data_IF_598959599976
#
_entry.id   IF_598959599976
#
_cell.length_a   1.000
_cell.length_b   1.000
_cell.length_c   1.000
_cell.angle_alpha   90.00
_cell.angle_beta   90.00
_cell.angle_gamma   90.00
#
_symmetry.space_group_name_H-M   'P 1'
#
loop_
_entity.id
_entity.type
_entity.pdbx_description
1 polymer ?
#
# COMPACT_ATOMS: atom_id res chain seq x y z
N UNK A 1 -17.19 -14.01 19.88
CA UNK A 1 -16.12 -12.25 19.50
C UNK A 1 -16.38 -12.85 18.02
N UNK A 2 -17.22 -11.48 16.62
CA UNK A 2 -16.96 -11.33 15.62
C UNK A 2 -16.48 -10.08 14.64
N UNK A 3 -15.74 -10.22 13.28
CA UNK A 3 -15.14 -8.69 12.97
C UNK A 3 -15.57 -8.83 11.90
N UNK A 4 -16.32 -7.52 10.95
CA UNK A 4 -16.95 -7.05 10.21
C UNK A 4 -16.01 -6.05 9.68
N UNK A 5 -14.76 -6.12 9.09
CA UNK A 5 -13.95 -4.91 8.48
C UNK A 5 -14.65 -4.06 7.21
N UNK A 6 -14.65 -3.17 6.81
CA UNK A 6 -15.03 -2.09 6.04
C UNK A 6 -13.88 -1.53 5.09
N UNK A 7 -13.82 -2.09 3.69
CA UNK A 7 -12.97 -1.82 2.92
C UNK A 7 -13.59 -0.33 2.20
N UNK A 8 -12.42 0.49 1.96
CA UNK A 8 -12.23 1.49 0.57
C UNK A 8 -13.59 1.04 -0.29
N UNK A 9 -14.42 1.81 -0.95
CA UNK A 9 -15.67 1.38 -2.53
C UNK A 9 -14.88 0.99 -3.38
N UNK A 10 -13.43 1.77 -3.79
CA UNK A 10 -12.45 1.41 -4.72
C UNK A 10 -12.29 -0.26 -5.07
N UNK A 11 -11.87 -1.04 -3.64
CA UNK A 11 -11.94 -2.32 -3.60
C UNK A 11 -12.89 -2.89 -4.16
N UNK A 12 -13.63 -3.10 -4.31
CA UNK A 12 -15.13 -3.44 -4.53
C UNK A 12 -15.79 -2.90 -5.87
N UNK A 13 -14.74 -1.93 -7.10
CA UNK A 13 -15.08 -1.33 -8.27
C UNK A 13 -14.81 -2.10 -9.00
N UNK A 14 -15.54 -1.81 -10.40
CA UNK A 14 -14.55 -2.19 -11.53
C UNK A 14 -13.39 -2.01 -12.17
N UNK A 15 -12.93 -0.74 -11.57
CA UNK A 15 -11.33 -0.49 -11.38
C UNK A 15 -10.47 -1.69 -11.01
N UNK A 16 -10.41 -2.62 -10.30
CA UNK A 16 -9.97 -3.66 -9.60
C UNK A 16 -10.44 -5.15 -10.11
N UNK A 17 -11.20 -5.21 -11.12
CA UNK A 17 -11.53 -6.22 -12.01
C UNK A 17 -11.01 -6.66 -13.09
N UNK A 18 -10.71 -7.86 -13.07
CA UNK A 18 -10.13 -8.35 -14.29
C UNK A 18 -10.62 -7.69 -15.47
N UNK A 19 -11.95 -7.77 -15.63
CA UNK A 19 -12.79 -6.89 -16.65
C UNK A 19 -12.40 -5.81 -17.28
N UNK A 20 -11.72 -4.61 -16.30
CA UNK A 20 -11.21 -3.46 -16.42
C UNK A 20 -9.99 -3.47 -17.27
N UNK A 21 -8.86 -5.07 -16.32
CA UNK A 21 -7.51 -5.20 -16.50
C UNK A 21 -7.42 -5.32 -18.47
N UNK A 22 -8.22 -6.26 -18.55
CA UNK A 22 -8.56 -6.85 -19.72
C UNK A 22 -8.98 -6.22 -21.25
N UNK A 23 -10.10 -5.13 -20.91
CA UNK A 23 -10.13 -4.15 -21.37
C UNK A 23 -9.01 -2.88 -21.41
N UNK A 24 -8.49 -2.78 -20.54
CA UNK A 24 -7.08 -2.01 -20.93
C UNK A 24 -5.81 -2.64 -21.87
N UNK A 25 -5.82 -3.56 -21.28
CA UNK A 25 -4.66 -4.98 -21.83
C UNK A 25 -5.14 -5.22 -23.39
N UNK A 26 -6.24 -5.59 -23.77
CA UNK A 26 -7.15 -6.01 -25.18
C UNK A 26 -6.53 -4.89 -26.43
N UNK A 27 -6.46 -3.76 -26.18
CA UNK A 27 -5.95 -2.71 -27.49
C UNK A 27 -5.21 -2.92 -27.93
N UNK A 28 -4.77 -3.59 -28.84
CA UNK A 28 -4.05 -3.80 -30.26
C UNK A 28 -3.92 -2.53 -31.05
N UNK A 29 -2.91 -1.47 -30.83
CA UNK A 29 -2.53 -0.42 -31.67
C UNK A 29 -2.90 0.83 -30.61
N UNK A 30 -2.10 0.89 -29.32
CA UNK A 30 -2.40 1.97 -28.63
C UNK A 30 -0.86 2.81 -28.72
N UNK A 31 -0.94 4.21 -28.89
CA UNK A 31 0.55 4.34 -29.37
C UNK A 31 1.07 5.43 -28.28
N UNK A 32 2.63 5.63 -28.23
CA UNK A 32 3.37 5.33 -26.92
C UNK A 32 3.06 6.25 -25.95
N UNK A 33 2.39 7.50 -26.39
CA UNK A 33 1.88 8.59 -24.97
C UNK A 33 0.74 8.19 -24.22
N UNK A 34 -0.22 7.05 -24.74
CA UNK A 34 -1.34 6.84 -24.91
C UNK A 34 -1.40 6.41 -22.83
N UNK A 35 -2.31 7.08 -22.07
CA UNK A 35 -2.39 7.05 -20.77
C UNK A 35 -2.69 5.46 -20.35
N UNK A 36 -3.41 4.72 -21.43
CA UNK A 36 -3.91 3.48 -21.13
C UNK A 36 -2.69 2.28 -20.77
N UNK A 37 -1.57 2.63 -21.25
CA UNK A 37 -0.63 1.68 -21.13
C UNK A 37 0.22 2.02 -20.01
N UNK A 38 0.25 3.29 -19.14
CA UNK A 38 0.49 3.76 -17.78
C UNK A 38 -0.47 3.49 -16.91
N UNK A 39 -1.70 3.45 -16.97
CA UNK A 39 -3.05 3.14 -16.63
C UNK A 39 -3.14 1.78 -16.06
N UNK A 40 -2.88 0.61 -17.21
CA UNK A 40 -2.58 -1.26 -16.70
C UNK A 40 -2.00 -1.41 -15.44
N UNK A 41 -0.65 -1.08 -15.45
CA UNK A 41 0.09 -1.11 -14.51
C UNK A 41 -0.32 -0.49 -13.11
N UNK A 42 -0.84 0.69 -13.54
CA UNK A 42 -1.29 1.60 -11.80
C UNK A 42 -2.81 0.94 -11.61
N UNK A 43 -3.58 0.42 -12.17
CA UNK A 43 -4.79 0.13 -11.70
C UNK A 43 -4.47 -1.41 -11.73
N UNK A 44 -3.40 -2.06 -12.08
CA UNK A 44 -2.73 -3.54 -11.48
C UNK A 44 -2.82 -3.60 -9.92
N UNK A 45 -1.56 -2.94 -10.07
CA UNK A 45 -1.57 -2.46 -8.17
C UNK A 45 -2.41 -1.79 -7.70
N UNK A 46 -3.53 -1.13 -8.01
CA UNK A 46 -4.90 -1.05 -7.11
C UNK A 46 -5.33 -2.11 -6.55
N UNK A 47 -5.41 -3.44 -7.83
CA UNK A 47 -6.15 -4.67 -7.30
C UNK A 47 -5.37 -4.90 -6.28
N UNK A 48 -4.26 -5.54 -6.30
CA UNK A 48 -3.04 -5.82 -5.90
C UNK A 48 -2.97 -5.72 -4.23
N UNK A 49 -3.50 -3.92 -4.15
CA UNK A 49 -3.39 -3.90 -3.14
C UNK A 49 -4.78 -3.78 -2.46
N UNK A 50 -5.80 -3.85 -2.46
CA UNK A 50 -7.26 -4.68 -2.05
C UNK A 50 -7.00 -5.56 -1.68
N UNK A 51 -6.43 -6.68 -2.59
CA UNK A 51 -6.42 -8.16 -2.50
C UNK A 51 -5.48 -8.34 -1.04
N UNK A 52 -4.63 -7.43 -0.91
CA UNK A 52 -3.47 -7.29 0.30
C UNK A 52 -3.79 -6.97 1.08
N UNK A 53 -4.68 -5.43 1.34
CA UNK A 53 -5.18 -5.31 2.40
C UNK A 53 -6.31 -6.45 2.65
N UNK A 54 -6.91 -7.01 2.07
CA UNK A 54 -7.95 -7.94 2.37
C UNK A 54 -7.48 -9.53 3.10
N UNK A 55 -6.42 -9.49 2.54
CA UNK A 55 -5.42 -10.67 3.47
C UNK A 55 -4.69 -10.08 4.20
N UNK A 56 -3.86 -8.96 4.55
CA UNK A 56 -3.79 -8.90 5.89
C UNK A 56 -4.62 -8.70 6.93
N UNK A 57 -5.67 -8.15 6.58
CA UNK A 57 -6.98 -7.85 7.91
C UNK A 57 -7.20 -9.30 8.10
N UNK A 58 -7.91 -10.29 7.49
CA UNK A 58 -8.34 -11.50 7.44
C UNK A 58 -7.06 -12.49 8.67
N UNK A 59 -6.27 -11.96 8.10
CA UNK A 59 -4.64 -12.73 8.59
C UNK A 59 -4.43 -12.00 10.21
N UNK A 60 -4.87 -10.82 10.28
CA UNK A 60 -4.51 -10.44 12.04
C UNK A 60 -5.76 -10.75 12.53
N UNK A 61 -7.06 -11.01 11.75
CA UNK A 61 -8.50 -11.39 12.64
C UNK A 61 -7.99 -12.97 13.25
N UNK A 62 -7.88 -13.38 12.06
CA UNK A 62 -7.23 -14.78 12.41
C UNK A 62 -6.21 -15.48 13.56
N UNK A 63 -5.29 -14.53 13.70
CA UNK A 63 -4.76 -14.40 14.92
C UNK A 63 -4.78 -14.11 16.34
N UNK A 64 -5.61 -13.30 15.63
CA UNK A 64 -6.04 -12.37 17.67
C UNK A 64 -7.61 -13.62 17.78
N UNK A 65 -7.86 -14.25 16.88
CA UNK A 65 -9.38 -15.60 17.51
C UNK A 65 -8.06 -16.52 17.83
N UNK A 66 -7.70 -16.53 17.60
CA UNK A 66 -6.24 -18.04 17.83
C UNK A 66 -5.31 -17.80 18.97
N UNK A 67 -5.64 -16.77 19.40
CA UNK A 67 -4.88 -16.07 21.20
C UNK A 67 -5.43 -16.77 22.18
N UNK A 68 -5.18 -17.75 22.70
CA UNK A 68 -5.63 -17.96 24.08
C UNK A 68 -5.16 -16.83 25.53
N UNK A 69 -5.85 -16.61 26.12
CA UNK A 69 -5.93 -15.85 27.27
C UNK A 69 -5.49 -16.48 28.27
N UNK A 70 -4.24 -16.82 28.54
CA UNK A 70 -3.45 -17.34 30.05
C UNK A 70 -3.91 -16.81 31.22
N UNK A 71 -4.22 -16.72 32.45
CA UNK A 71 -4.65 -16.06 33.46
C UNK A 71 -4.06 -16.48 34.57
N UNK A 72 -3.43 -16.10 35.60
CA UNK A 72 -2.48 -16.58 37.11
C UNK A 72 -3.61 -17.23 37.97
N UNK A 73 -4.81 -16.17 38.03
CA UNK A 73 -5.55 -16.62 38.75
C UNK A 73 -7.19 -16.20 38.20
N UNK A 74 -8.30 -17.00 39.21
CA UNK A 74 -9.42 -16.46 38.62
C UNK A 74 -9.99 -15.21 38.94
N UNK A 75 -10.16 -14.22 37.44
CA UNK A 75 -10.62 -12.91 37.73
C UNK A 75 -12.13 -13.07 37.91
N UNK A 76 -12.56 -11.70 38.90
CA UNK A 76 -13.97 -11.86 38.83
C UNK A 76 -14.88 -11.19 37.23
N UNK A 77 -16.26 -11.11 37.02
CA UNK A 77 -16.36 -10.70 36.04
C UNK A 77 -15.89 -9.67 35.33
N UNK A 78 -15.66 -8.23 35.93
CA UNK A 78 -15.71 -7.34 35.61
C UNK A 78 -13.90 -6.99 35.35
N UNK A 79 -12.95 -7.18 35.80
CA UNK A 79 -11.82 -7.37 35.57
C UNK A 79 -11.36 -8.36 34.18
N UNK A 80 -12.00 -9.11 33.84
CA UNK A 80 -12.64 -10.18 32.73
C UNK A 80 -12.77 -9.67 31.05
N UNK A 81 -13.45 -8.76 31.79
CA UNK A 81 -14.18 -7.98 30.63
C UNK A 81 -13.46 -7.16 30.46
N UNK A 82 -12.87 -6.26 31.52
CA UNK A 82 -12.06 -5.11 30.94
C UNK A 82 -11.08 -5.30 30.74
N UNK A 83 -10.16 -6.30 30.77
CA UNK A 83 -9.01 -7.20 29.91
C UNK A 83 -9.26 -7.53 28.69
N UNK A 84 -10.35 -8.50 28.74
CA UNK A 84 -11.02 -8.84 27.32
C UNK A 84 -11.09 -7.21 25.93
N UNK A 85 -12.10 -6.56 26.58
CA UNK A 85 -11.89 -5.05 26.11
C UNK A 85 -10.67 -4.22 25.38
N UNK A 86 -9.76 -3.98 26.50
CA UNK A 86 -8.39 -3.82 26.01
C UNK A 86 -7.50 -4.23 25.01
N UNK A 87 -7.71 -5.96 25.08
CA UNK A 87 -7.07 -6.71 24.10
C UNK A 87 -8.05 -6.46 22.89
N UNK A 88 -9.04 -6.13 22.79
CA UNK A 88 -9.81 -5.97 21.44
C UNK A 88 -9.73 -4.41 20.99
N UNK A 89 -8.92 -3.73 21.77
CA UNK A 89 -9.13 -2.02 21.57
C UNK A 89 -7.62 -2.16 21.15
N UNK A 90 -6.71 -2.68 21.30
CA UNK A 90 -5.02 -3.14 21.11
C UNK A 90 -4.87 -3.80 19.52
N UNK A 91 -5.87 -4.76 19.44
CA UNK A 91 -5.91 -5.50 18.04
C UNK A 91 -6.36 -4.76 16.92
N UNK A 92 -7.46 -3.86 17.27
CA UNK A 92 -7.82 -2.57 16.57
C UNK A 92 -6.92 -1.65 15.97
N UNK A 93 -6.02 -1.05 17.56
CA UNK A 93 -5.11 0.20 16.68
C UNK A 93 -3.97 -0.58 16.31
N UNK A 94 -3.24 -2.18 16.68
CA UNK A 94 -2.33 -2.39 16.19
C UNK A 94 -2.04 -2.85 14.75
N UNK A 95 -3.60 -3.22 14.35
CA UNK A 95 -4.05 -3.72 12.76
C UNK A 95 -3.93 -2.16 12.35
N UNK A 96 -4.61 -1.79 12.38
CA UNK A 96 -4.65 -0.33 11.69
C UNK A 96 -3.09 0.80 11.64
N UNK A 97 -2.36 0.03 12.81
CA UNK A 97 -1.09 0.91 12.82
C UNK A 97 -0.34 -0.08 11.62
N UNK A 98 -0.03 -1.22 11.47
CA UNK A 98 0.43 -2.04 10.77
C UNK A 98 -0.16 -1.58 9.08
N UNK A 99 -1.13 -2.31 8.80
CA UNK A 99 -1.57 -1.25 7.74
C UNK A 99 -1.07 -0.18 7.14
N UNK A 100 -1.07 0.92 8.22
CA UNK A 100 -0.38 2.53 7.49
C UNK A 100 1.23 2.31 7.15
N UNK A 101 1.66 1.39 8.24
CA UNK A 101 3.23 0.80 7.68
C UNK A 101 3.36 0.61 6.37
N UNK A 102 1.97 -0.31 6.15
CA UNK A 102 2.43 -1.04 4.54
C UNK A 102 1.88 -0.16 3.90
N UNK A 103 1.19 0.67 4.08
CA UNK A 103 0.77 1.52 3.39
C UNK A 103 2.05 2.72 2.52
N UNK A 104 2.68 3.03 3.66
CA UNK A 104 3.75 3.91 3.28
C UNK A 104 5.18 3.75 2.89
N UNK A 105 5.32 2.19 3.32
CA UNK A 105 6.11 1.30 2.11
C UNK A 105 5.92 0.82 0.81
N UNK A 106 4.29 0.76 0.49
CA UNK A 106 4.09 0.84 -0.72
C UNK A 106 4.33 2.12 -1.40
N UNK A 107 4.05 3.25 -0.97
CA UNK A 107 4.29 4.41 -1.18
C UNK A 107 5.97 4.80 -1.89
N UNK A 108 6.74 4.20 -1.00
CA UNK A 108 7.58 4.34 -1.09
C UNK A 108 8.67 3.11 -2.50
N UNK A 109 7.58 2.51 -2.46
CA UNK A 109 8.30 1.76 -4.08
C UNK A 109 7.83 2.11 -5.10
N UNK A 110 6.75 2.63 -4.79
CA UNK A 110 6.16 3.00 -5.70
C UNK A 110 6.74 4.22 -6.46
N UNK A 111 7.47 5.14 -5.48
CA UNK A 111 8.06 6.16 -6.02
C UNK A 111 9.04 5.57 -6.98
N UNK A 112 9.92 4.56 -6.06
CA UNK A 112 11.18 3.89 -6.94
C UNK A 112 11.07 3.00 -8.19
N UNK A 113 9.74 2.76 -8.20
CA UNK A 113 9.29 1.98 -9.29
C UNK A 113 8.98 2.53 -10.56
N UNK A 114 8.32 4.19 -10.50
CA UNK A 114 8.01 4.44 -11.29
C UNK A 114 9.03 4.73 -12.05
N UNK A 115 10.33 5.18 -11.47
CA UNK A 115 11.44 5.78 -11.79
C UNK A 115 11.82 4.59 -13.02
N UNK A 116 12.06 3.30 -12.79
CA UNK A 116 12.16 2.04 -13.26
C UNK A 116 11.54 1.82 -14.92
N UNK A 117 9.66 1.86 -14.07
CA UNK A 117 8.91 1.61 -15.37
C UNK A 117 9.04 2.89 -16.30
N UNK A 118 9.37 4.20 -16.20
CA UNK A 118 9.34 5.01 -17.00
C UNK A 118 11.03 5.23 -17.76
N UNK A 119 11.67 3.71 -17.71
CA UNK A 119 13.42 3.60 -18.17
C UNK A 119 13.32 2.18 -19.07
N UNK A 120 12.10 1.29 -18.72
CA UNK A 120 11.86 0.42 -19.51
C UNK A 120 11.68 0.28 -21.36
N UNK A 121 12.11 1.67 -21.59
CA UNK A 121 11.59 1.69 -22.98
C UNK A 121 12.88 2.44 -23.02
N UNK A 122 13.73 2.03 -24.22
CA UNK A 122 14.57 2.59 -25.29
C UNK A 122 15.63 1.38 -25.75
N UNK A 123 15.72 0.78 -26.17
CA UNK A 123 16.57 -0.71 -27.23
C UNK A 123 18.07 1.10 -28.07
N UNK A 124 17.77 1.82 -27.18
CA UNK A 124 19.10 3.04 -27.47
C UNK A 124 19.47 2.93 -26.08
N UNK A 125 20.46 3.58 -25.76
CA UNK A 125 21.25 3.80 -24.65
C UNK A 125 20.72 5.29 -24.13
N UNK A 126 20.30 5.35 -23.14
CA UNK A 126 19.54 6.57 -22.78
C UNK A 126 20.03 6.37 -21.03
N UNK A 127 21.03 7.02 -20.51
CA UNK A 127 22.12 6.96 -19.52
C UNK A 127 20.69 6.76 -18.40
N UNK A 128 20.65 5.87 -17.10
CA UNK A 128 19.70 5.66 -15.75
C UNK A 128 19.65 7.09 -15.53
N UNK A 129 17.84 7.90 -15.40
CA UNK A 129 18.43 8.75 -14.80
C UNK A 129 18.49 9.38 -13.76
N UNK A 130 19.19 10.20 -13.21
CA UNK A 130 19.96 10.31 -11.49
C UNK A 130 19.00 10.63 -10.65
N UNK A 131 18.87 10.02 -9.79
CA UNK A 131 17.87 10.01 -8.54
C UNK A 131 18.47 11.11 -7.97
N UNK A 132 17.81 12.35 -7.59
CA UNK A 132 18.22 13.48 -6.76
C UNK A 132 17.46 13.41 -5.45
N UNK A 133 17.68 12.92 -3.97
CA UNK A 133 17.23 13.57 -3.19
C UNK A 133 17.28 14.51 -2.16
N UNK A 134 15.84 15.16 -2.51
CA UNK A 134 15.82 16.27 -1.92
C UNK A 134 14.87 16.47 -0.77
N UNK A 135 15.85 17.12 0.44
CA UNK A 135 15.47 17.07 1.88
C UNK A 135 14.87 18.46 2.24
N UNK A 136 13.18 18.59 2.58
CA UNK A 136 13.10 19.74 3.06
C UNK A 136 13.08 19.57 4.41
N UNK A 137 13.56 20.29 5.50
CA UNK A 137 13.55 20.47 6.48
C UNK A 137 12.46 21.47 6.84
N UNK A 138 11.50 21.34 7.86
CA UNK A 138 10.87 22.10 8.29
C UNK A 138 11.92 22.77 9.40
N UNK A 139 12.19 23.96 8.77
CA UNK A 139 12.55 24.79 10.64
C UNK A 139 12.10 25.10 12.17
N UNK A 140 10.82 24.92 12.40
CA UNK A 140 9.87 24.86 13.33
C UNK A 140 9.61 23.46 13.86
N UNK A 141 9.98 22.56 13.85
CA UNK A 141 9.56 21.22 14.29
C UNK A 141 10.58 20.16 13.66
N UNK A 142 11.90 20.82 13.13
CA UNK A 142 12.86 19.79 12.47
C UNK A 142 12.55 18.59 11.79
N UNK A 143 11.14 18.42 11.40
CA UNK A 143 10.69 17.70 10.72
C UNK A 143 11.10 17.32 9.43
N UNK A 144 12.20 16.39 8.60
CA UNK A 144 12.42 16.53 7.38
C UNK A 144 11.74 15.61 6.54
N UNK A 145 11.18 15.87 5.17
CA UNK A 145 10.45 15.23 4.42
C UNK A 145 11.46 15.54 3.07
N UNK A 146 11.37 13.94 2.74
CA UNK A 146 12.15 13.53 1.87
C UNK A 146 11.15 13.62 0.26
N UNK A 147 11.67 13.84 -0.70
CA UNK A 147 11.06 13.69 -1.75
C UNK A 147 12.53 13.26 -2.62
N UNK A 148 12.28 12.14 -3.67
CA UNK A 148 12.72 11.82 -5.03
C UNK A 148 12.42 12.58 -6.38
N UNK A 149 13.43 13.14 -7.16
CA UNK A 149 13.01 13.70 -8.00
C UNK A 149 14.40 12.80 -9.00
N UNK A 150 13.96 12.84 -10.58
CA UNK A 150 14.79 12.78 -11.41
C UNK A 150 15.15 14.30 -12.39
N UNK A 151 16.57 14.31 -12.84
CA UNK A 151 16.72 14.90 -13.77
C UNK A 151 17.22 14.17 -15.40
N UNK A 152 17.07 14.66 -16.44
CA UNK A 152 17.34 14.46 -17.68
C UNK A 152 18.59 14.92 -18.01
N UNK A 153 20.00 14.25 -17.94
CA UNK A 153 20.90 15.14 -18.58
C UNK A 153 21.04 14.71 -20.07
N UNK A 154 21.20 16.04 -21.12
CA UNK A 154 20.87 15.79 -22.29
C UNK A 154 22.62 16.58 -22.63
N UNK A 155 23.38 15.64 -22.89
CA UNK A 155 24.71 15.92 -22.93
C UNK A 155 24.16 16.25 -25.08
N UNK A 156 24.83 17.56 -24.90
CA UNK A 156 25.02 18.10 -26.49
C UNK A 156 25.97 18.42 -27.40
#
# INVERSE_FOLDING_TARGET
>A
MSFSPTFHQICSSVFVSDLWMNILQGQNNIGLNDWRRQASAEFQLLSDLCQLTNKTIKYSINRFLSQVVIVSSVMDEIDFNEQMNASVNQFYRSTLYNFDIQKDIMRLILQVDRFYLATVHWGQSMEAPDLVVNTVTNKTNNYSTQYVCYTFSTMG
#
